data_IF_899489767934
#
_entry.id   IF_899489767934
#
_cell.length_a   1.000
_cell.length_b   1.000
_cell.length_c   1.000
_cell.angle_alpha   90.00
_cell.angle_beta   90.00
_cell.angle_gamma   90.00
#
_symmetry.space_group_name_H-M   'P 1'
#
loop_
_entity.id
_entity.type
_entity.pdbx_description
1 polymer ?
#
# COMPACT_ATOMS: atom_id res chain seq x y z
N UNK A 1 -10.34 18.13 -15.42
CA UNK A 1 -9.31 17.70 -16.63
C UNK A 1 -10.27 18.55 -18.39
N UNK A 2 -9.28 19.08 -19.10
CA UNK A 2 -9.60 19.70 -19.95
C UNK A 2 -9.17 19.00 -21.05
N UNK A 3 -10.70 19.01 -21.96
CA UNK A 3 -10.16 18.82 -23.40
C UNK A 3 -9.37 19.47 -24.23
N UNK A 4 -9.00 19.20 -25.67
CA UNK A 4 -8.53 19.94 -26.43
C UNK A 4 -9.63 21.41 -27.07
N UNK A 5 -10.61 21.24 -26.80
CA UNK A 5 -11.87 22.03 -26.85
C UNK A 5 -11.81 23.50 -25.63
N UNK A 6 -10.96 22.86 -24.71
CA UNK A 6 -10.82 23.68 -23.48
C UNK A 6 -12.00 23.84 -22.03
N UNK A 7 -12.95 22.80 -22.47
CA UNK A 7 -13.88 22.46 -22.03
C UNK A 7 -13.49 21.44 -20.70
N UNK A 8 -14.01 21.77 -19.23
CA UNK A 8 -13.56 21.39 -18.05
C UNK A 8 -14.86 20.46 -17.72
N UNK A 9 -13.91 18.83 -17.68
CA UNK A 9 -14.39 17.60 -17.16
C UNK A 9 -14.01 17.26 -16.18
N UNK A 10 -14.89 16.76 -14.45
CA UNK A 10 -14.36 16.50 -13.72
C UNK A 10 -14.78 14.66 -14.21
N UNK A 11 -13.51 13.49 -14.00
CA UNK A 11 -13.02 12.27 -14.49
C UNK A 11 -12.86 11.78 -13.06
N UNK A 12 -13.89 10.66 -13.10
CA UNK A 12 -13.21 9.40 -12.03
C UNK A 12 -13.10 8.21 -11.98
N UNK A 13 -12.53 7.53 -12.33
CA UNK A 13 -12.12 6.06 -12.54
C UNK A 13 -12.61 5.24 -10.99
N UNK A 14 -13.45 4.23 -10.70
CA UNK A 14 -14.03 3.68 -9.91
C UNK A 14 -13.87 1.93 -10.03
N UNK A 15 -13.64 1.08 -8.71
CA UNK A 15 -13.72 -0.54 -9.59
C UNK A 15 -14.06 -1.19 -7.74
N UNK A 16 -14.74 -2.35 -8.37
CA UNK A 16 -15.19 -3.08 -7.50
C UNK A 16 -13.99 -3.26 -6.45
N UNK A 17 -14.46 -2.79 -4.71
CA UNK A 17 -13.53 -3.47 -3.73
C UNK A 17 -13.24 -4.93 -3.88
N UNK A 18 -12.22 -5.08 -3.71
CA UNK A 18 -11.67 -6.54 -3.75
C UNK A 18 -11.93 -7.47 -5.16
N UNK A 19 -12.17 -6.77 -6.51
CA UNK A 19 -12.81 -6.85 -7.55
C UNK A 19 -12.25 -6.04 -9.18
N UNK A 20 -11.27 -5.40 -8.29
CA UNK A 20 -10.61 -3.83 -9.28
C UNK A 20 -10.45 -4.03 -10.76
N UNK A 21 -9.69 -5.65 -11.25
CA UNK A 21 -9.42 -6.13 -12.22
C UNK A 21 -11.06 -6.20 -13.05
N UNK A 22 -11.81 -7.04 -12.78
CA UNK A 22 -12.87 -7.16 -13.23
C UNK A 22 -14.12 -6.45 -13.43
N UNK A 23 -14.49 -5.33 -12.42
CA UNK A 23 -15.09 -4.30 -12.48
C UNK A 23 -15.02 -3.32 -12.23
N UNK A 24 -14.70 -2.14 -13.43
CA UNK A 24 -14.65 -0.73 -13.39
C UNK A 24 -15.78 0.32 -13.66
N UNK A 25 -15.71 1.03 -13.09
CA UNK A 25 -16.42 2.37 -13.73
C UNK A 25 -15.91 3.64 -13.62
N UNK A 26 -16.07 3.76 -15.16
CA UNK A 26 -15.65 5.42 -15.38
C UNK A 26 -16.66 5.91 -15.52
N UNK A 27 -16.63 7.99 -14.87
CA UNK A 27 -17.55 8.75 -14.63
C UNK A 27 -16.58 10.13 -15.48
N UNK A 28 -18.10 10.70 -16.11
CA UNK A 28 -17.24 11.97 -16.78
C UNK A 28 -19.12 12.86 -16.15
N UNK A 29 -18.07 14.15 -15.78
CA UNK A 29 -18.87 14.89 -15.18
C UNK A 29 -18.85 16.65 -15.69
N UNK A 30 -19.77 16.94 -16.15
CA UNK A 30 -19.92 18.17 -17.22
C UNK A 30 -20.68 19.24 -15.75
N UNK A 31 -19.37 19.93 -15.29
CA UNK A 31 -20.09 21.25 -14.43
C UNK A 31 -20.57 22.01 -14.52
N UNK A 32 -20.31 22.78 -16.08
CA UNK A 32 -21.23 23.58 -16.23
C UNK A 32 -22.65 23.43 -16.74
N UNK A 33 -22.32 22.08 -17.50
CA UNK A 33 -23.88 21.57 -18.45
C UNK A 33 -25.09 20.96 -17.00
N UNK A 34 -24.58 20.60 -16.41
CA UNK A 34 -24.43 19.63 -14.52
C UNK A 34 -25.05 18.07 -15.55
N UNK A 35 -24.13 17.84 -16.83
CA UNK A 35 -24.70 16.19 -17.16
C UNK A 35 -23.43 15.70 -16.54
N UNK A 36 -23.96 13.66 -16.34
CA UNK A 36 -22.99 12.88 -16.57
C UNK A 36 -23.05 12.05 -17.18
N UNK A 37 -22.62 11.14 -17.21
CA UNK A 37 -22.29 9.46 -18.23
C UNK A 37 -20.91 9.06 -17.50
N UNK A 38 -21.53 7.70 -17.51
CA UNK A 38 -20.54 6.36 -16.75
C UNK A 38 -20.37 5.49 -18.44
N UNK A 39 -19.13 5.03 -17.83
CA UNK A 39 -19.13 3.67 -18.25
C UNK A 39 -18.53 2.28 -17.50
N UNK A 40 -19.75 1.21 -17.15
CA UNK A 40 -19.33 0.08 -16.43
C UNK A 40 -18.51 -0.82 -17.21
N UNK A 41 -17.37 -0.99 -17.13
CA UNK A 41 -16.85 -2.02 -17.70
C UNK A 41 -16.96 -3.62 -17.23
N UNK A 42 -17.28 -4.61 -17.42
CA UNK A 42 -16.81 -5.72 -16.85
C UNK A 42 -15.96 -6.68 -17.58
N UNK A 43 -14.46 -6.89 -17.29
CA UNK A 43 -13.79 -8.02 -17.69
C UNK A 43 -14.41 -9.26 -18.34
N UNK A 44 -14.58 -9.82 -17.32
CA UNK A 44 -15.03 -11.56 -17.32
C UNK A 44 -16.92 -11.50 -17.46
N UNK A 45 -17.47 -12.27 -17.84
CA UNK A 45 -17.16 -12.11 -19.81
C UNK A 45 -17.13 -10.60 -19.86
N UNK A 46 -16.38 -10.07 -20.72
CA UNK A 46 -16.34 -8.43 -21.36
C UNK A 46 -17.67 -8.31 -21.73
N UNK A 47 -17.91 -7.00 -20.85
CA UNK A 47 -19.12 -6.03 -21.09
C UNK A 47 -19.24 -5.38 -20.92
N UNK A 48 -19.52 -4.11 -21.98
CA UNK A 48 -19.89 -2.50 -21.79
C UNK A 48 -21.05 -1.78 -21.57
N UNK A 49 -21.72 -0.70 -20.93
CA UNK A 49 -22.80 -0.42 -20.16
C UNK A 49 -22.69 1.06 -20.05
N UNK A 50 -22.77 1.66 -21.36
CA UNK A 50 -23.19 3.10 -21.17
C UNK A 50 -24.10 3.75 -19.90
N UNK A 51 -23.90 4.94 -19.57
CA UNK A 51 -25.54 5.42 -18.66
C UNK A 51 -25.10 7.19 -19.08
N UNK A 52 -26.41 7.78 -19.01
CA UNK A 52 -26.37 9.08 -19.27
C UNK A 52 -26.51 9.07 -20.65
N UNK A 53 -27.03 8.37 -21.45
CA UNK A 53 -27.00 8.41 -23.06
C UNK A 53 -25.74 9.38 -23.50
N UNK A 54 -24.64 9.16 -23.78
CA UNK A 54 -23.63 9.57 -23.98
C UNK A 54 -23.55 9.76 -25.56
N UNK A 55 -22.90 10.87 -26.31
CA UNK A 55 -22.54 10.77 -27.39
C UNK A 55 -21.43 10.60 -27.59
N UNK A 56 -20.62 10.56 -28.59
CA UNK A 56 -19.96 10.16 -29.59
C UNK A 56 -18.26 10.65 -28.70
N UNK A 57 -18.58 11.56 -28.41
CA UNK A 57 -17.39 12.62 -28.07
C UNK A 57 -17.64 11.98 -25.98
N UNK A 58 -18.06 12.27 -25.32
CA UNK A 58 -18.63 11.65 -24.02
C UNK A 58 -18.26 10.13 -23.72
N UNK A 59 -18.26 9.03 -25.38
CA UNK A 59 -18.30 7.79 -24.89
C UNK A 59 -16.53 7.70 -25.44
N UNK A 60 -15.55 8.33 -26.02
CA UNK A 60 -14.63 8.41 -26.36
C UNK A 60 -13.60 8.97 -25.10
N UNK A 61 -14.00 9.81 -23.68
CA UNK A 61 -13.76 10.40 -23.28
C UNK A 61 -13.62 9.04 -22.03
N UNK A 62 -14.99 8.46 -22.14
CA UNK A 62 -15.36 7.44 -20.78
C UNK A 62 -13.96 6.29 -21.42
N UNK A 63 -14.19 5.84 -22.62
CA UNK A 63 -12.79 5.03 -22.64
C UNK A 63 -11.54 5.11 -22.54
N UNK A 64 -11.07 6.26 -22.83
CA UNK A 64 -9.81 6.40 -22.56
C UNK A 64 -9.36 6.84 -20.77
N UNK A 65 -10.50 6.96 -20.18
CA UNK A 65 -10.44 6.90 -18.73
C UNK A 65 -9.50 5.57 -18.40
N UNK A 66 -10.38 4.56 -18.91
CA UNK A 66 -9.50 3.18 -18.76
C UNK A 66 -8.42 2.73 -19.33
N UNK A 67 -7.99 3.73 -20.42
CA UNK A 67 -6.69 3.00 -21.35
C UNK A 67 -5.52 4.17 -20.45
N UNK A 68 -5.74 4.64 -19.28
CA UNK A 68 -5.04 5.86 -18.93
C UNK A 68 -4.10 6.88 -19.54
N UNK A 69 -4.72 6.98 -20.52
CA UNK A 69 -4.86 8.01 -22.05
C UNK A 69 -5.77 9.10 -22.20
N UNK A 70 -6.32 9.36 -21.22
CA UNK A 70 -6.91 10.85 -21.03
C UNK A 70 -6.30 12.37 -21.61
N UNK A 71 -4.79 11.90 -21.38
CA UNK A 71 -3.80 13.12 -22.22
C UNK A 71 -3.98 13.13 -23.58
N UNK A 72 -4.43 12.18 -24.20
CA UNK A 72 -3.95 12.11 -25.99
C UNK A 72 -5.59 11.80 -26.95
N UNK A 73 -7.02 12.63 -25.56
CA UNK A 73 -8.23 12.38 -26.03
C UNK A 73 -8.32 13.45 -27.60
N UNK A 74 -7.58 14.52 -27.37
CA UNK A 74 -7.83 15.74 -28.60
C UNK A 74 -7.19 15.59 -29.72
N UNK A 75 -6.11 14.78 -29.98
CA UNK A 75 -5.40 14.68 -31.31
C UNK A 75 -5.43 13.70 -32.06
N UNK A 76 -6.38 13.11 -32.15
CA UNK A 76 -7.00 12.25 -33.61
C UNK A 76 -7.99 12.55 -34.02
N UNK A 77 -8.87 13.72 -34.14
CA UNK A 77 -10.09 14.34 -34.63
C UNK A 77 -9.57 15.17 -36.01
N UNK A 78 -8.80 14.99 -36.56
CA UNK A 78 -8.34 15.29 -37.91
C UNK A 78 -7.51 14.46 -38.87
N UNK A 79 -8.61 13.58 -39.64
CA UNK A 79 -8.17 12.39 -40.92
C UNK A 79 -8.37 11.38 -40.79
N UNK A 80 -9.64 11.45 -41.62
CA UNK A 80 -9.72 10.34 -42.55
C UNK A 80 -10.45 8.73 -42.42
N UNK A 81 -11.41 8.48 -43.02
CA UNK A 81 -11.45 6.81 -42.82
C UNK A 81 -11.00 6.09 -43.57
N UNK A 82 -10.55 5.52 -43.68
CA UNK A 82 -9.64 4.08 -44.72
C UNK A 82 -9.78 2.65 -43.75
N UNK A 83 -10.29 1.87 -43.61
CA UNK A 83 -10.25 0.12 -43.71
C UNK A 83 -9.04 -0.88 -43.60
N UNK A 84 -9.74 -1.94 -42.87
CA UNK A 84 -8.76 -3.55 -43.41
C UNK A 84 -7.84 -3.51 -44.08
N UNK A 85 -6.61 -3.90 -43.48
CA UNK A 85 -5.84 -5.07 -43.61
C UNK A 85 -4.53 -5.43 -42.87
N UNK A 86 -4.25 -6.54 -42.40
CA UNK A 86 -3.34 -7.33 -43.03
C UNK A 86 -1.68 -7.17 -43.20
N UNK A 87 -0.86 -7.97 -42.60
CA UNK A 87 0.65 -8.34 -42.15
C UNK A 87 1.55 -7.21 -41.92
N UNK A 88 2.58 -8.09 -41.06
CA UNK A 88 3.66 -7.35 -41.20
C UNK A 88 4.80 -7.43 -39.97
N UNK A 89 5.57 -8.42 -39.43
CA UNK A 89 6.40 -8.60 -38.64
C UNK A 89 7.61 -7.82 -39.20
N UNK A 90 8.29 -6.85 -38.42
CA UNK A 90 9.53 -6.65 -38.37
C UNK A 90 10.43 -5.94 -36.90
N UNK A 91 10.69 -7.06 -36.51
CA UNK A 91 11.97 -6.63 -35.05
C UNK A 91 12.56 -6.34 -35.60
N UNK A 92 13.06 -5.15 -34.83
CA UNK A 92 14.76 -4.58 -34.91
C UNK A 92 15.15 -4.83 -33.92
N UNK A 93 15.99 -5.05 -33.60
CA UNK A 93 17.44 -5.83 -32.97
C UNK A 93 18.52 -4.47 -32.65
N UNK A 94 18.40 -4.30 -31.92
CA UNK A 94 19.59 -2.90 -31.34
C UNK A 94 21.08 -3.53 -30.84
N UNK A 95 22.43 -3.60 -31.10
CA UNK A 95 22.77 -4.47 -30.60
C UNK A 95 23.75 -3.85 -29.38
N UNK A 96 24.28 -4.61 -28.27
CA UNK A 96 24.83 -4.23 -26.88
C UNK A 96 26.24 -4.02 -27.31
N UNK A 97 26.82 -2.86 -26.77
CA UNK A 97 28.39 -2.82 -26.62
C UNK A 97 29.08 -3.08 -26.03
N UNK A 98 30.22 -4.33 -25.92
CA UNK A 98 30.92 -4.68 -25.65
C UNK A 98 32.09 -3.87 -24.86
N UNK A 99 32.63 -4.11 -23.79
CA UNK A 99 33.29 -3.15 -23.11
C UNK A 99 34.82 -3.91 -23.30
N UNK A 100 35.93 -3.09 -23.75
CA UNK A 100 37.30 -3.49 -23.47
C UNK A 100 37.98 -4.75 -22.61
N UNK A 101 38.57 -5.81 -22.44
CA UNK A 101 39.51 -6.37 -21.57
C UNK A 101 40.44 -5.69 -21.57
N UNK A 102 40.86 -5.23 -20.22
CA UNK A 102 42.71 -5.06 -19.81
C UNK A 102 42.71 -6.22 -18.80
N UNK A 103 43.68 -6.75 -18.83
CA UNK A 103 44.67 -7.76 -17.62
C UNK A 103 45.73 -7.02 -17.12
N UNK A 104 46.66 -7.55 -16.55
CA UNK A 104 46.27 -7.88 -15.14
C UNK A 104 47.13 -7.63 -14.05
N UNK A 105 47.33 -6.77 -12.68
CA UNK A 105 47.73 -6.01 -11.88
C UNK A 105 48.31 -6.61 -10.80
N UNK A 106 49.14 -7.55 -10.22
CA UNK A 106 49.54 -8.25 -9.17
C UNK A 106 48.82 -7.64 -7.84
N UNK A 107 48.60 -9.50 -6.97
CA UNK A 107 48.51 -9.13 -5.88
C UNK A 107 49.80 -8.32 -4.63
N UNK A 108 49.70 -8.04 -3.90
CA UNK A 108 50.57 -7.50 -2.89
C UNK A 108 49.48 -6.89 -1.68
N UNK A 109 50.00 -8.46 -1.24
CA UNK A 109 49.39 -8.46 0.79
C UNK A 109 50.16 -7.11 1.02
N UNK A 110 49.03 -6.94 1.98
CA UNK A 110 50.05 -5.60 2.92
C UNK A 110 49.47 -6.51 4.32
N UNK A 111 50.07 -7.13 5.38
CA UNK A 111 49.68 -7.47 6.53
C UNK A 111 48.85 -6.09 7.30
N UNK A 112 47.60 -6.55 8.12
CA UNK A 112 47.40 -5.28 8.42
C UNK A 112 47.97 -6.06 10.14
N UNK A 113 48.51 -4.59 11.34
CA UNK A 113 48.99 -5.08 12.27
C UNK A 113 47.18 -5.42 13.59
N UNK A 114 47.33 -6.46 14.28
CA UNK A 114 46.71 -6.40 15.23
C UNK A 114 46.72 -5.53 16.25
N UNK A 115 44.93 -5.10 16.27
CA UNK A 115 44.89 -4.34 17.45
C UNK A 115 44.54 -4.90 18.72
N UNK A 116 44.56 -4.63 19.89
CA UNK A 116 44.38 -5.34 20.98
C UNK A 116 42.75 -5.65 21.76
N UNK A 117 42.22 -6.61 21.65
CA UNK A 117 41.00 -6.75 22.20
C UNK A 117 41.45 -7.12 23.63
N UNK A 118 41.03 -5.99 24.44
CA UNK A 118 40.60 -6.06 25.40
C UNK A 118 39.40 -4.59 25.93
N UNK A 119 38.45 -5.35 25.82
CA UNK A 119 36.94 -3.91 26.32
C UNK A 119 36.25 -5.50 26.58
N UNK A 120 36.05 -5.50 28.34
CA UNK A 120 34.52 -6.50 28.68
C UNK A 120 33.04 -5.95 28.00
N UNK A 121 32.71 -6.95 27.71
CA UNK A 121 31.18 -6.81 26.93
C UNK A 121 30.47 -5.33 28.01
N UNK A 122 30.20 -4.70 26.94
CA UNK A 122 29.11 -3.12 27.08
C UNK A 122 27.52 -4.35 27.43
N UNK A 123 27.47 -4.16 29.07
CA UNK A 123 26.39 -4.26 29.78
C UNK A 123 25.52 -3.89 28.91
N UNK A 124 24.40 -4.81 28.07
CA UNK A 124 23.31 -4.16 26.97
C UNK A 124 21.98 -3.49 28.15
N UNK A 125 22.23 -2.25 28.16
CA UNK A 125 20.64 -1.93 28.96
C UNK A 125 19.40 -2.62 29.02
N UNK A 126 19.31 -3.04 30.13
CA UNK A 126 18.00 -3.64 30.34
C UNK A 126 16.85 -3.05 29.46
N UNK A 127 16.35 -4.27 28.39
CA UNK A 127 15.02 -3.44 27.95
C UNK A 127 14.11 -2.35 28.47
N UNK A 128 13.98 -1.28 28.66
CA UNK A 128 13.07 -0.40 29.41
C UNK A 128 11.91 -1.62 28.43
N UNK A 129 10.49 -1.60 28.74
CA UNK A 129 9.21 -2.28 28.43
C UNK A 129 8.88 -1.25 26.79
N UNK A 130 8.80 -1.63 25.80
CA UNK A 130 8.82 -1.10 24.77
C UNK A 130 7.49 -0.68 24.34
N UNK A 131 7.48 0.98 24.70
CA UNK A 131 6.34 1.69 25.00
C UNK A 131 6.19 2.73 23.93
N UNK A 132 4.65 2.77 23.58
CA UNK A 132 4.23 3.63 21.94
C UNK A 132 4.30 5.62 22.83
N UNK A 133 4.93 5.97 21.78
CA UNK A 133 4.86 7.21 22.22
C UNK A 133 4.44 8.28 20.91
N UNK A 134 4.30 9.81 21.28
CA UNK A 134 3.80 10.57 20.09
C UNK A 134 5.53 11.26 19.86
N UNK A 135 5.88 11.45 19.01
CA UNK A 135 7.01 12.62 18.21
C UNK A 135 8.25 12.23 17.41
N UNK A 136 8.98 12.94 17.14
CA UNK A 136 10.03 12.88 16.23
C UNK A 136 10.74 11.45 16.33
N UNK A 137 10.58 10.60 15.05
CA UNK A 137 11.08 9.48 14.89
C UNK A 137 12.84 9.49 14.15
N UNK A 138 13.81 9.11 14.11
CA UNK A 138 14.74 9.70 12.95
C UNK A 138 14.64 8.55 11.71
N UNK A 139 13.66 7.66 11.64
CA UNK A 139 13.46 7.42 10.26
C UNK A 139 11.98 7.44 9.66
N UNK A 140 10.57 7.85 10.85
CA UNK A 140 9.02 8.34 10.68
C UNK A 140 8.83 9.75 10.52
N UNK A 141 9.83 10.28 10.63
CA UNK A 141 9.58 11.81 11.20
C UNK A 141 8.95 11.77 12.38
N UNK A 142 7.45 12.87 12.55
CA UNK A 142 6.39 12.73 13.62
C UNK A 142 5.97 12.22 13.39
N UNK A 143 5.51 10.97 14.20
CA UNK A 143 5.14 9.84 14.55
C UNK A 143 4.07 9.38 15.57
N UNK A 144 3.18 8.57 15.27
CA UNK A 144 2.72 7.63 16.80
C UNK A 144 3.61 6.33 16.83
N UNK A 145 4.61 6.25 17.25
CA UNK A 145 5.49 4.76 17.23
C UNK A 145 5.87 3.68 18.29
N UNK A 146 6.58 2.67 18.18
CA UNK A 146 7.55 2.27 19.43
C UNK A 146 8.69 1.55 18.67
N UNK A 147 9.83 2.04 19.41
CA UNK A 147 11.10 0.77 19.14
C UNK A 147 10.62 -0.25 20.02
N UNK A 148 11.13 -1.49 19.55
CA UNK A 148 10.75 -3.34 20.03
C UNK A 148 12.06 -4.03 19.01
N UNK A 149 13.13 -4.29 20.08
CA UNK A 149 14.28 -4.99 19.89
C UNK A 149 14.95 -4.69 18.27
N UNK A 150 15.61 -3.60 18.63
CA UNK A 150 15.71 -2.94 17.46
C UNK A 150 15.57 -2.75 16.01
N UNK A 151 14.10 -2.98 15.76
CA UNK A 151 13.21 -2.31 14.84
C UNK A 151 12.42 -1.27 15.46
N UNK A 152 11.28 -0.75 14.61
CA UNK A 152 10.51 0.01 14.70
C UNK A 152 8.86 -0.04 13.74
N UNK A 153 8.13 0.37 14.68
CA UNK A 153 6.82 0.66 14.05
C UNK A 153 5.77 1.63 14.40
N UNK A 154 5.50 2.34 13.44
CA UNK A 154 4.18 3.86 13.83
C UNK A 154 3.38 4.54 12.82
N UNK A 155 2.58 5.24 13.09
CA UNK A 155 1.60 5.74 12.83
C UNK A 155 1.87 6.96 12.21
N UNK A 156 1.72 7.42 10.97
CA UNK A 156 1.84 8.85 10.64
C UNK A 156 0.85 9.32 9.98
N UNK A 157 0.64 10.57 9.74
CA UNK A 157 -0.29 11.53 9.09
C UNK A 157 0.36 11.44 8.17
N UNK A 158 -0.39 11.21 6.79
CA UNK A 158 -0.09 11.04 5.37
C UNK A 158 0.06 12.47 4.81
N UNK A 159 -0.74 13.86 5.23
CA UNK A 159 -0.33 14.96 4.35
C UNK A 159 -1.08 16.07 5.53
N UNK A 160 -0.27 17.02 5.37
CA UNK A 160 -1.46 18.37 6.46
C UNK A 160 -2.35 18.90 6.00
N UNK A 161 -3.24 19.39 6.57
CA UNK A 161 -4.44 19.84 5.91
C UNK A 161 -5.61 18.77 6.19
N UNK A 162 -6.69 19.12 4.89
CA UNK A 162 -8.00 18.35 5.22
C UNK A 162 -8.16 18.65 3.45
N UNK A 163 -8.39 17.28 2.54
CA UNK A 163 -8.63 16.49 1.34
C UNK A 163 -9.39 15.73 1.56
N UNK A 164 -11.14 15.33 1.75
CA UNK A 164 -11.25 14.52 1.63
C UNK A 164 -12.13 13.57 0.60
N UNK A 165 -10.87 14.23 -0.54
CA UNK A 165 -11.23 13.29 -1.88
C UNK A 165 -9.65 12.36 -1.53
N UNK A 166 -8.90 12.56 -0.74
CA UNK A 166 -7.79 11.41 -0.50
C UNK A 166 -8.03 10.78 0.55
N UNK A 167 -8.55 9.10 0.48
CA UNK A 167 -8.70 8.32 1.42
C UNK A 167 -7.49 8.01 1.99
N UNK A 168 -6.38 8.39 1.78
CA UNK A 168 -4.77 7.83 2.14
C UNK A 168 -3.90 8.69 3.34
N UNK A 169 -5.22 8.79 4.26
CA UNK A 169 -4.89 9.94 5.51
C UNK A 169 -3.78 9.14 6.42
N UNK A 170 -3.21 8.04 6.63
CA UNK A 170 -2.49 7.44 7.60
C UNK A 170 -1.55 6.73 6.77
N UNK A 171 -0.14 6.66 6.95
CA UNK A 171 0.96 5.60 6.56
C UNK A 171 0.98 5.04 7.77
N UNK A 172 1.17 3.79 7.32
CA UNK A 172 1.68 2.70 8.09
C UNK A 172 3.30 2.40 8.09
N UNK A 173 4.00 2.45 9.13
CA UNK A 173 5.57 2.49 8.78
C UNK A 173 6.15 1.46 9.42
N UNK A 174 6.81 0.55 9.16
CA UNK A 174 7.89 -0.51 10.00
C UNK A 174 9.30 -0.28 9.09
N UNK A 175 10.40 -0.80 9.93
CA UNK A 175 11.08 -1.08 9.81
C UNK A 175 11.57 -2.56 9.17
N UNK A 176 12.11 -2.55 8.38
CA UNK A 176 12.18 -4.26 7.21
C UNK A 176 12.37 -5.05 8.75
N UNK A 177 13.13 -5.44 9.63
CA UNK A 177 13.31 -6.55 10.24
C UNK A 177 11.75 -6.83 10.88
N UNK A 178 11.13 -6.21 11.19
CA UNK A 178 9.59 -6.53 11.47
C UNK A 178 8.77 -7.91 10.62
N UNK A 179 9.18 -7.19 9.74
CA UNK A 179 8.53 -8.16 8.39
C UNK A 179 9.22 -8.12 7.15
N UNK A 180 10.32 -8.73 7.05
CA UNK A 180 11.24 -8.67 5.43
C UNK A 180 10.42 -9.04 4.18
N UNK A 181 9.55 -10.10 4.55
CA UNK A 181 8.39 -9.91 3.01
C UNK A 181 7.63 -9.66 2.83
N UNK A 182 7.10 -8.55 3.42
CA UNK A 182 5.87 -8.12 3.46
C UNK A 182 6.46 -6.96 2.39
N UNK A 183 7.02 -7.21 1.31
CA UNK A 183 6.84 -6.50 -0.07
C UNK A 183 6.61 -7.47 -0.89
N UNK A 184 6.69 -8.48 -0.79
CA UNK A 184 6.03 -9.36 -1.66
C UNK A 184 4.64 -9.78 -1.54
N UNK A 185 3.78 -10.22 -2.22
CA UNK A 185 2.24 -10.29 -2.28
C UNK A 185 1.66 -11.22 -1.23
N UNK A 186 1.27 -11.58 -0.37
CA UNK A 186 0.58 -12.66 -0.06
C UNK A 186 1.63 -13.12 0.88
N UNK A 187 2.95 -12.96 0.92
CA UNK A 187 3.74 -13.16 1.93
C UNK A 187 4.03 -12.94 3.38
N UNK A 188 3.73 -11.63 3.85
CA UNK A 188 3.10 -11.28 5.39
C UNK A 188 1.84 -11.07 5.89
N UNK A 189 1.89 -11.33 6.64
CA UNK A 189 -0.29 -11.28 7.23
C UNK A 189 0.50 -10.41 8.49
N UNK A 190 -0.20 -9.07 9.34
CA UNK A 190 -0.93 -8.82 10.54
C UNK A 190 -1.85 -9.28 11.40
N UNK A 191 -1.21 -9.57 13.03
CA UNK A 191 -2.59 -9.84 13.64
C UNK A 191 -2.78 -9.20 14.66
N UNK A 192 -3.98 -8.30 14.95
CA UNK A 192 -3.88 -7.40 16.19
C UNK A 192 -4.35 -8.42 17.50
N UNK A 193 -3.95 -8.79 18.74
CA UNK A 193 -3.69 -9.74 19.33
C UNK A 193 -5.36 -8.44 20.27
N UNK A 194 -6.07 -9.16 20.74
CA UNK A 194 -7.15 -8.49 21.55
C UNK A 194 -8.41 -7.93 20.94
N UNK A 195 -7.89 -8.02 19.29
CA UNK A 195 -8.81 -7.82 18.20
C UNK A 195 -9.17 -9.05 17.17
N UNK A 196 -10.32 -9.23 16.77
CA UNK A 196 -10.45 -10.39 15.96
C UNK A 196 -10.26 -10.16 14.35
N UNK A 197 -9.03 -9.69 14.48
CA UNK A 197 -8.86 -8.74 13.08
C UNK A 197 -7.04 -9.57 12.27
N UNK A 198 -6.91 -9.89 11.63
CA UNK A 198 -5.84 -9.86 10.59
C UNK A 198 -5.94 -10.29 9.14
N UNK A 199 -4.76 -10.16 8.83
CA UNK A 199 -5.07 -10.35 6.70
C UNK A 199 -3.46 -9.93 6.02
N UNK A 200 -3.53 -10.44 5.20
CA UNK A 200 -2.16 -10.32 4.26
C UNK A 200 -1.92 -8.44 4.26
N UNK A 201 -0.62 -8.52 4.12
CA UNK A 201 -0.49 -6.68 3.78
C UNK A 201 0.98 -6.74 2.98
N UNK A 202 0.73 -6.09 2.09
CA UNK A 202 1.81 -5.51 1.51
C UNK A 202 2.13 -4.21 1.88
N UNK A 203 3.81 -3.87 2.01
CA UNK A 203 4.44 -2.65 1.70
C UNK A 203 4.96 -2.49 1.27
N UNK A 204 4.88 -1.23 0.81
CA UNK A 204 6.01 -0.42 -0.36
C UNK A 204 7.84 -0.31 0.63
N UNK A 205 8.41 -0.43 -0.26
CA UNK A 205 10.45 0.14 0.50
C UNK A 205 9.88 1.79 -0.19
N UNK A 206 9.94 2.53 1.19
CA UNK A 206 10.53 3.63 1.01
C UNK A 206 12.07 4.28 0.77
N UNK A 207 12.52 5.20 0.41
CA UNK A 207 13.57 5.45 -0.31
C UNK A 207 14.92 5.41 1.26
N UNK A 208 14.43 6.20 2.62
CA UNK A 208 14.61 6.16 3.42
C UNK A 208 14.59 5.63 4.26
N UNK A 209 14.79 3.53 3.89
CA UNK A 209 14.95 2.41 4.33
C UNK A 209 13.88 1.88 5.39
N UNK A 210 12.81 2.69 5.36
CA UNK A 210 11.56 1.74 5.87
C UNK A 210 10.49 1.21 4.83
N UNK A 211 9.72 0.77 5.37
CA UNK A 211 8.94 -0.07 4.27
C UNK A 211 7.44 0.71 4.72
N UNK A 212 6.55 0.78 3.65
CA UNK A 212 5.43 1.90 4.56
C UNK A 212 3.61 1.40 3.23
N UNK A 213 2.65 1.55 4.05
CA UNK A 213 1.67 1.49 3.44
C UNK A 213 0.50 2.43 3.88
N UNK A 214 -0.26 2.54 2.96
CA UNK A 214 -1.31 4.06 2.91
C UNK A 214 -2.70 3.37 3.86
N UNK A 215 -3.17 3.56 4.50
CA UNK A 215 -4.57 3.36 4.97
C UNK A 215 -5.54 4.99 4.66
N UNK A 216 -6.57 4.47 5.65
CA UNK A 216 -7.72 5.66 6.39
C UNK A 216 -7.31 5.67 7.82
N UNK A 217 -7.73 6.20 8.19
CA UNK A 217 -8.22 6.32 9.50
C UNK A 217 -8.86 5.43 10.66
N UNK A 218 -9.58 4.78 9.56
CA UNK A 218 -10.72 3.68 10.05
C UNK A 218 -9.95 2.03 10.04
N UNK A 219 -8.96 2.13 9.64
CA UNK A 219 -7.84 0.91 9.07
C UNK A 219 -7.15 0.51 10.45
N UNK A 220 -6.04 0.79 10.57
CA UNK A 220 -5.29 0.43 11.76
C UNK A 220 -5.07 1.26 12.89
N UNK A 221 -5.97 2.09 12.98
CA UNK A 221 -5.72 3.13 14.60
C UNK A 221 -6.86 2.99 15.07
N UNK A 222 -7.86 2.33 14.78
CA UNK A 222 -9.05 1.75 15.87
C UNK A 222 -8.39 0.46 16.50
N UNK A 223 -7.93 -0.39 15.18
CA UNK A 223 -7.66 -1.80 16.01
C UNK A 223 -6.45 -1.95 17.11
N UNK A 224 -5.43 -0.90 16.23
CA UNK A 224 -4.52 -0.63 16.97
C UNK A 224 -4.60 0.02 18.47
N UNK A 225 -5.24 1.06 18.80
CA UNK A 225 -6.08 1.66 19.93
C UNK A 225 -6.17 0.84 20.64
N UNK A 226 -7.25 -0.44 20.63
CA UNK A 226 -7.99 -1.06 21.52
C UNK A 226 -7.30 -2.37 21.85
N UNK A 227 -6.13 -3.03 20.67
CA UNK A 227 -5.37 -4.10 20.56
C UNK A 227 -4.51 -4.16 22.03
N UNK A 228 -3.38 -5.07 22.28
CA UNK A 228 -2.64 -5.67 23.02
C UNK A 228 -1.53 -5.69 22.78
N UNK A 229 -1.41 -6.34 20.95
CA UNK A 229 -0.05 -6.38 20.45
C UNK A 229 -0.35 -6.36 18.90
N UNK A 230 1.29 -6.06 18.40
CA UNK A 230 0.75 -6.35 16.58
C UNK A 230 1.55 -7.31 16.52
N UNK A 231 1.10 -8.31 15.95
CA UNK A 231 1.67 -9.49 15.36
C UNK A 231 2.15 -9.84 14.11
N UNK A 232 3.30 -9.22 13.82
CA UNK A 232 4.07 -9.82 12.17
C UNK A 232 4.47 -11.33 12.03
N UNK A 233 3.18 -11.92 11.40
CA UNK A 233 3.48 -13.21 10.83
C UNK A 233 4.23 -13.27 9.08
N UNK A 234 5.11 -14.18 8.92
CA UNK A 234 5.86 -14.17 8.07
C UNK A 234 5.30 -15.76 7.52
N UNK A 235 4.62 -15.41 6.18
CA UNK A 235 4.10 -16.93 5.90
C UNK A 235 3.01 -16.64 4.47
N UNK A 236 2.79 -18.01 3.90
CA UNK A 236 2.08 -17.47 2.63
C UNK A 236 0.55 -17.29 3.00
N UNK A 237 -0.21 -16.11 2.88
CA UNK A 237 -1.65 -16.14 2.85
C UNK A 237 -2.54 -16.78 2.31
N UNK A 238 -3.31 -17.62 2.46
CA UNK A 238 -3.99 -18.62 1.54
C UNK A 238 -5.31 -17.58 1.37
N UNK A 239 -5.88 -17.39 2.40
CA UNK A 239 -8.05 -17.18 2.63
C UNK A 239 -7.91 -16.64 4.14
N UNK A 240 -9.30 -15.28 3.35
CA UNK A 240 -9.93 -14.80 4.49
C UNK A 240 -11.06 -15.34 3.95
N UNK A 241 -12.04 -16.05 5.16
CA UNK A 241 -13.63 -16.49 5.14
C UNK A 241 -14.38 -16.72 6.31
N UNK A 242 -15.67 -15.46 5.88
CA UNK A 242 -16.43 -15.27 6.90
C UNK A 242 -16.93 -16.72 6.89
N UNK A 243 -16.77 -16.93 8.34
CA UNK A 243 -17.70 -18.26 9.12
C UNK A 243 -18.75 -17.41 9.94
N UNK A 244 -19.89 -17.19 9.24
CA UNK A 244 -21.00 -16.50 10.07
C UNK A 244 -20.47 -15.23 11.04
N UNK A 245 -20.51 -14.70 12.44
CA UNK A 245 -20.05 -13.69 12.22
C UNK A 245 -18.39 -13.75 13.19
N UNK A 246 -17.82 -14.49 12.91
CA UNK A 246 -16.37 -14.56 12.59
C UNK A 246 -15.75 -14.88 11.10
N UNK A 247 -14.38 -13.73 11.22
CA UNK A 247 -13.69 -13.84 10.33
C UNK A 247 -12.32 -14.72 10.76
N UNK A 248 -12.44 -16.06 9.40
CA UNK A 248 -11.11 -16.99 9.73
C UNK A 248 -10.15 -16.76 8.64
N UNK A 249 -9.04 -16.49 9.21
CA UNK A 249 -7.42 -16.23 8.42
C UNK A 249 -7.02 -17.58 7.64
N UNK A 250 -6.43 -17.92 7.21
CA UNK A 250 -5.85 -18.94 6.70
C UNK A 250 -4.48 -18.46 6.44
N UNK A 251 -2.91 -19.06 6.80
CA UNK A 251 -2.06 -18.92 5.80
C UNK A 251 -1.41 -20.27 6.52
N UNK A 252 0.06 -20.02 5.23
CA UNK A 252 0.78 -21.19 5.53
C UNK A 252 2.27 -21.18 6.18
N UNK A 253 1.97 -21.46 7.21
CA UNK A 253 3.80 -21.24 7.60
C UNK A 253 5.08 -22.67 7.95
N UNK A 254 6.00 -22.38 6.86
CA UNK A 254 6.79 -24.02 7.21
C UNK A 254 6.14 -24.86 6.79
N UNK A 255 5.27 -25.27 5.48
CA UNK A 255 4.23 -25.95 4.71
C UNK A 255 3.45 -26.74 5.91
N UNK A 256 3.07 -25.74 6.73
CA UNK A 256 1.88 -26.48 7.73
C UNK A 256 0.44 -24.97 7.93
N UNK A 257 -0.43 -25.76 7.12
CA UNK A 257 -1.49 -24.47 7.19
C UNK A 257 -1.96 -24.80 8.01
N UNK A 258 -2.74 -23.11 8.66
CA UNK A 258 -3.08 -22.99 10.05
C UNK A 258 -4.53 -21.70 9.62
N UNK A 259 -5.27 -22.31 10.85
CA UNK A 259 -6.51 -21.45 10.85
C UNK A 259 -6.40 -20.60 11.83
N UNK A 260 -6.53 -19.51 11.87
CA UNK A 260 -6.59 -17.90 12.65
C UNK A 260 -7.86 -17.64 13.30
N UNK A 261 -8.49 -17.65 13.67
CA UNK A 261 -9.73 -17.27 13.90
C UNK A 261 -10.40 -16.23 14.82
N UNK A 262 -9.62 -16.39 16.06
CA UNK A 262 -9.10 -15.14 17.20
C UNK A 262 -8.19 -15.34 18.36
N UNK A 263 -8.23 -14.51 18.76
CA UNK A 263 -7.05 -14.20 19.52
C UNK A 263 -6.26 -16.04 20.42
N UNK A 264 -7.25 -16.73 21.10
CA UNK A 264 -6.83 -18.21 21.14
C UNK A 264 -6.45 -18.95 19.99
N UNK A 265 -6.28 -18.75 18.86
CA UNK A 265 -5.53 -19.23 17.61
C UNK A 265 -4.26 -18.76 17.58
N UNK A 266 -3.85 -17.35 17.72
CA UNK A 266 -2.44 -16.69 17.88
C UNK A 266 -1.42 -17.80 18.48
N UNK A 267 -1.04 -18.39 19.47
CA UNK A 267 -0.78 -19.38 19.36
C UNK A 267 -0.35 -19.81 18.85
N UNK A 268 -1.01 -20.47 17.34
CA UNK A 268 -0.25 -21.62 16.49
C UNK A 268 0.73 -20.83 15.20
N UNK A 269 0.69 -19.23 15.14
CA UNK A 269 1.33 -18.54 14.43
C UNK A 269 3.24 -19.22 15.12
N UNK A 270 4.19 -19.04 14.38
CA UNK A 270 5.60 -19.42 13.98
C UNK A 270 6.11 -18.34 13.33
N UNK A 271 7.12 -18.10 13.67
CA UNK A 271 8.00 -16.96 13.00
C UNK A 271 6.98 -15.82 12.59
N UNK A 272 7.06 -15.08 14.18
CA UNK A 272 6.15 -13.97 14.19
C UNK A 272 7.10 -13.26 15.04
N UNK A 273 6.81 -11.75 14.69
CA UNK A 273 7.64 -10.75 15.62
C UNK A 273 6.37 -10.10 16.02
N UNK A 274 6.36 -9.94 17.53
CA UNK A 274 5.72 -9.43 18.32
C UNK A 274 5.61 -7.93 18.96
N UNK A 275 4.49 -7.14 18.68
CA UNK A 275 5.37 -5.32 19.22
C UNK A 275 4.25 -4.90 20.56
N UNK A 276 4.16 -4.87 21.30
CA UNK A 276 3.22 -4.62 22.66
C UNK A 276 2.88 -3.14 21.97
N UNK A 277 1.48 -3.17 22.44
CA UNK A 277 0.76 -1.30 22.17
C UNK A 277 0.35 -1.23 23.16
N UNK A 278 1.12 -1.46 24.46
CA UNK A 278 1.43 -0.17 26.16
C UNK A 278 1.73 0.94 25.32
N UNK A 279 0.93 1.98 25.61
CA UNK A 279 0.51 3.33 25.15
C UNK A 279 0.38 3.84 24.21
N UNK A 280 0.06 2.51 22.94
CA UNK A 280 -0.39 3.16 22.03
C UNK A 280 -1.77 3.90 21.47
N UNK A 281 -3.02 3.93 22.51
CA UNK A 281 -4.10 4.56 22.40
C UNK A 281 -3.48 6.23 22.73
N UNK A 282 -2.90 6.62 23.90
CA UNK A 282 -2.44 7.65 24.30
C UNK A 282 -1.50 8.56 22.49
N UNK A 283 -0.12 7.79 22.55
CA UNK A 283 0.20 8.21 21.43
C UNK A 283 -0.10 8.48 20.03
N UNK A 284 -1.01 7.99 19.75
CA UNK A 284 -2.41 7.84 18.35
C UNK A 284 -3.32 9.06 18.83
N UNK A 285 -3.79 8.99 19.64
CA UNK A 285 -4.34 10.14 20.00
C UNK A 285 -4.25 11.58 20.15
N UNK A 286 -2.54 11.71 20.25
CA UNK A 286 -1.41 12.50 20.55
C UNK A 286 -1.83 13.21 18.35
N UNK A 287 -1.09 12.06 17.67
CA UNK A 287 -1.00 11.81 16.18
C UNK A 287 -2.48 12.53 15.83
N UNK A 288 -3.59 11.79 16.33
CA UNK A 288 -4.74 12.29 15.33
C UNK A 288 -5.25 14.01 16.18
N UNK A 289 -4.70 14.29 16.99
CA UNK A 289 -4.80 15.88 17.40
C UNK A 289 -3.98 16.61 16.77
N UNK A 290 -2.58 15.97 16.25
CA UNK A 290 -1.55 17.05 15.67
C UNK A 290 -2.25 16.49 13.57
N UNK A 291 -2.99 16.22 13.65
CA UNK A 291 -3.14 15.81 11.77
C UNK A 291 -4.86 16.31 11.83
N UNK A 292 -4.51 17.07 11.04
CA UNK A 292 -6.01 17.60 10.51
C UNK A 292 -6.67 16.65 9.37
N UNK A 293 -5.56 15.88 8.65
CA UNK A 293 -6.77 14.76 7.75
C UNK A 293 -7.05 13.36 8.46
N UNK A 294 -6.31 13.24 9.49
CA UNK A 294 -7.23 11.75 10.20
C UNK A 294 -8.06 12.51 10.78
N UNK A 295 -8.49 13.71 11.21
CA UNK A 295 -9.36 13.82 11.86
C UNK A 295 -10.74 13.96 11.35
N UNK A 296 -10.14 15.01 10.37
CA UNK A 296 -11.53 14.98 9.11
C UNK A 296 -12.05 13.48 8.19
N UNK A 297 -11.36 12.90 8.40
CA UNK A 297 -11.78 11.35 8.52
C UNK A 297 -12.51 10.85 8.73
N UNK A 298 -12.09 10.85 10.13
CA UNK A 298 -13.57 9.93 11.03
C UNK A 298 -14.50 10.55 11.43
N UNK A 299 -14.50 12.59 11.18
CA UNK A 299 -15.55 13.35 11.44
C UNK A 299 -16.58 12.86 10.04
N UNK A 300 -15.93 12.23 8.94
CA UNK A 300 -16.49 11.77 7.93
C UNK A 300 -16.81 10.48 7.55
N UNK A 301 -17.12 9.82 8.70
CA UNK A 301 -17.13 8.13 8.89
C UNK A 301 -16.11 7.27 7.98
N UNK A 302 -14.59 8.05 7.82
CA UNK A 302 -13.97 7.38 7.20
C UNK A 302 -14.11 7.15 5.56
N UNK A 303 -14.91 8.03 5.29
CA UNK A 303 -15.32 8.38 3.55
C UNK A 303 -16.49 7.25 3.15
N UNK A 304 -17.22 6.64 4.48
CA UNK A 304 -17.99 6.67 4.13
C UNK A 304 -19.76 7.05 3.99
#
# INVERSE_FOLDING_TARGET
MRDASGKSWTVAELCQPHDCADNKLAVIIDRQNRDLWGLLLKANPTSRRYFGNPGPEEKALLEAAFRGSLANVGSRSTGVVAAEQDDGEVLLNTPLSEPPRGAPAQAAAQSVPAAPQNQPPREQPSAEPAVWRYGNHPLFGQSAHVDSGGESVGLVCAFRGVDLMRSETVLFRITRGLSPQSTTPGRSSIFVEGQVSGGSVLFKPHPRGFLEMKENACGYIETIRRGKALLFAEGTFISVESRGRTSVTTLEQRGVRKEIAGDRDLHKLVDTKRVPLTGAAKAIRQLINACPAIRADFKNDCGV
#
